data_IF_883924242716
#
_entry.id   IF_883924242716
#
_cell.length_a   1.000
_cell.length_b   1.000
_cell.length_c   1.000
_cell.angle_alpha   90.00
_cell.angle_beta   90.00
_cell.angle_gamma   90.00
#
_symmetry.space_group_name_H-M   'P 1'
#
loop_
_entity.id
_entity.type
_entity.pdbx_description
1 polymer ?
#
# COMPACT_ATOMS: atom_id res chain seq x y z
N UNK A 1 2.13 5.38 7.06
CA UNK A 1 1.29 5.57 5.51
C UNK A 1 1.42 6.38 4.53
N UNK A 2 1.33 7.95 5.40
CA UNK A 2 1.71 8.74 4.41
C UNK A 2 3.05 9.07 4.07
N UNK A 3 4.04 8.25 4.13
CA UNK A 3 5.43 8.04 3.81
C UNK A 3 4.93 6.89 2.69
N UNK A 4 4.50 6.25 2.85
CA UNK A 4 4.08 4.67 2.19
C UNK A 4 3.20 5.96 0.57
N UNK A 5 2.60 6.56 0.79
CA UNK A 5 1.68 7.09 -0.84
C UNK A 5 2.84 8.18 -0.96
N UNK A 6 3.28 8.72 0.45
CA UNK A 6 4.29 10.12 -0.79
C UNK A 6 5.65 9.49 -1.61
N UNK A 7 5.83 8.11 -1.18
CA UNK A 7 7.02 7.13 -1.81
C UNK A 7 6.33 6.98 -3.11
N UNK A 8 5.34 6.17 -3.23
CA UNK A 8 4.29 6.13 -4.56
C UNK A 8 4.18 7.24 -5.70
N UNK A 9 3.46 7.74 -5.23
CA UNK A 9 3.39 9.41 -5.68
C UNK A 9 4.61 10.03 -6.18
N UNK A 10 5.53 9.82 -5.74
CA UNK A 10 6.81 10.47 -6.40
C UNK A 10 7.40 9.38 -7.57
N UNK A 11 7.46 8.31 -7.25
CA UNK A 11 7.64 7.29 -8.47
C UNK A 11 6.70 7.04 -9.35
N UNK A 12 5.73 7.70 -9.58
CA UNK A 12 4.71 7.59 -10.74
C UNK A 12 4.89 9.21 -11.47
N UNK A 13 4.92 10.30 -10.62
CA UNK A 13 5.97 11.45 -11.24
C UNK A 13 7.00 11.02 -11.82
N UNK A 14 8.27 10.56 -10.92
CA UNK A 14 9.41 9.73 -12.16
C UNK A 14 9.29 9.53 -13.47
N UNK A 15 8.36 8.24 -13.54
CA UNK A 15 8.04 7.76 -14.06
C UNK A 15 6.95 8.10 -15.51
N UNK A 16 6.60 9.57 -15.20
CA UNK A 16 5.93 10.50 -16.13
C UNK A 16 4.30 9.86 -16.35
N UNK A 17 3.90 9.02 -15.11
CA UNK A 17 2.32 8.56 -15.19
C UNK A 17 1.37 9.68 -14.28
N UNK A 18 2.04 10.56 -14.41
CA UNK A 18 1.05 11.92 -13.73
C UNK A 18 1.62 12.84 -13.11
N UNK A 19 1.06 14.06 -13.24
CA UNK A 19 1.45 15.80 -13.52
C UNK A 19 1.19 16.00 -11.75
N UNK A 20 1.66 17.46 -11.72
CA UNK A 20 1.27 17.83 -10.41
C UNK A 20 -0.14 18.75 -11.29
N UNK A 21 -0.54 19.20 -10.46
CA UNK A 21 -2.16 19.97 -10.54
C UNK A 21 -2.44 20.95 -9.44
N UNK A 22 -2.19 22.61 -9.97
CA UNK A 22 -2.59 23.00 -8.21
C UNK A 22 -3.90 23.56 -7.92
N UNK A 23 -4.77 23.33 -8.57
CA UNK A 23 -6.01 24.34 -8.71
C UNK A 23 -7.36 23.24 -9.42
N UNK A 24 -7.02 21.54 -9.31
CA UNK A 24 -8.50 20.99 -9.33
C UNK A 24 -9.29 20.98 -8.25
N UNK A 25 -10.43 21.02 -8.66
CA UNK A 25 -11.40 21.00 -7.50
C UNK A 25 -12.13 19.27 -7.86
N UNK A 26 -11.56 18.48 -8.25
CA UNK A 26 -12.02 17.17 -8.69
C UNK A 26 -10.55 16.77 -7.99
N UNK A 27 -11.33 15.78 -7.04
CA UNK A 27 -10.36 14.74 -6.11
C UNK A 27 -10.84 13.43 -5.84
N UNK A 28 -10.20 12.58 -6.06
CA UNK A 28 -10.54 11.10 -5.77
C UNK A 28 -9.87 10.96 -4.25
N UNK A 29 -10.26 10.10 -3.39
CA UNK A 29 -9.94 9.56 -2.26
C UNK A 29 -8.60 8.70 -2.67
N UNK A 30 -7.93 7.95 -1.44
CA UNK A 30 -6.69 7.58 -2.18
C UNK A 30 -6.81 6.13 -0.69
N UNK A 31 -6.93 5.50 -0.77
CA UNK A 31 -6.38 4.73 0.04
C UNK A 31 -4.94 3.56 0.24
N UNK A 32 -4.79 2.49 0.94
CA UNK A 32 -3.44 2.23 1.05
C UNK A 32 -3.41 0.82 1.55
N UNK A 33 -3.17 -0.11 0.64
CA UNK A 33 -4.02 -1.67 0.66
C UNK A 33 -2.60 -2.11 1.27
N UNK A 34 -2.60 -3.31 2.33
CA UNK A 34 -1.57 -4.26 2.26
C UNK A 34 -1.44 -5.09 1.36
N UNK A 35 -0.85 -5.47 0.80
CA UNK A 35 -0.07 -6.71 -0.06
C UNK A 35 -0.18 -8.06 0.20
N UNK A 36 -0.81 -8.89 0.49
CA UNK A 36 -1.21 -10.40 0.93
C UNK A 36 0.37 -10.76 0.37
N UNK A 37 1.04 -10.97 1.45
CA UNK A 37 2.56 -11.78 1.31
C UNK A 37 1.94 -13.54 1.59
N UNK A 38 3.02 -14.37 1.83
CA UNK A 38 2.93 -15.71 1.62
C UNK A 38 2.27 -16.03 3.40
N UNK A 39 2.00 -17.28 3.55
CA UNK A 39 1.30 -17.41 4.68
C UNK A 39 2.73 -18.32 5.66
N UNK A 40 3.15 -18.02 6.34
CA UNK A 40 4.33 -18.25 7.38
C UNK A 40 3.76 -18.76 8.68
N UNK A 41 4.33 -20.17 8.82
CA UNK A 41 3.50 -20.97 9.92
C UNK A 41 5.10 -20.59 11.21
N UNK A 42 4.26 -20.01 12.63
CA UNK A 42 5.00 -19.65 13.14
C UNK A 42 5.06 -20.01 14.55
N UNK A 43 5.78 -20.83 15.23
CA UNK A 43 5.79 -21.73 16.35
C UNK A 43 5.59 -21.16 17.52
N UNK A 44 4.52 -21.11 18.37
CA UNK A 44 4.45 -20.01 19.97
C UNK A 44 5.14 -20.93 20.90
N UNK A 45 5.11 -20.36 22.04
CA UNK A 45 5.94 -20.90 23.11
C UNK A 45 5.54 -22.36 23.93
N UNK A 46 4.38 -22.56 23.31
CA UNK A 46 3.17 -23.60 23.56
C UNK A 46 3.61 -24.97 22.22
N UNK A 47 4.21 -24.62 21.50
CA UNK A 47 4.78 -25.65 20.16
C UNK A 47 3.63 -25.03 19.40
N UNK A 48 2.52 -24.26 19.54
CA UNK A 48 1.29 -24.39 18.82
C UNK A 48 1.70 -23.40 17.44
N UNK A 49 1.21 -24.18 15.96
CA UNK A 49 1.54 -24.13 14.83
C UNK A 49 0.26 -22.72 14.56
N UNK A 50 0.83 -21.61 14.60
CA UNK A 50 0.23 -19.95 13.95
C UNK A 50 0.50 -20.06 13.14
N UNK A 51 -0.76 -19.74 11.93
CA UNK A 51 -0.58 -19.36 10.46
C UNK A 51 -0.53 -17.76 10.64
N UNK A 52 0.40 -16.97 10.55
CA UNK A 52 1.06 -15.72 10.35
C UNK A 52 1.17 -15.15 8.99
N UNK A 53 0.04 -14.08 8.97
CA UNK A 53 0.01 -13.63 7.82
C UNK A 53 1.11 -12.55 7.63
N UNK A 54 2.06 -12.45 6.42
CA UNK A 54 2.97 -11.25 6.77
C UNK A 54 2.66 -9.98 5.59
N UNK A 55 2.85 -8.93 6.21
CA UNK A 55 2.50 -8.20 5.14
C UNK A 55 4.20 -7.85 4.26
N UNK A 56 4.10 -8.26 2.80
CA UNK A 56 5.38 -7.83 2.07
C UNK A 56 5.08 -6.66 1.71
N UNK A 57 4.60 -5.62 1.10
CA UNK A 57 4.08 -4.51 1.12
C UNK A 57 2.99 -3.69 1.37
N UNK A 58 3.31 -2.53 0.31
CA UNK A 58 1.72 -1.65 0.17
C UNK A 58 1.06 -1.62 -1.22
N UNK A 59 -0.09 -1.33 -1.36
CA UNK A 59 -0.42 -0.64 -2.80
C UNK A 59 -1.32 0.81 -2.12
N UNK A 60 -1.06 1.46 -3.21
CA UNK A 60 -2.01 2.86 -2.98
C UNK A 60 -3.10 2.64 -4.41
N UNK A 61 -4.22 2.71 -4.36
CA UNK A 61 -4.98 2.28 -4.98
C UNK A 61 -6.20 3.94 -4.96
N UNK A 62 -6.65 4.37 -5.98
CA UNK A 62 -7.37 5.88 -6.64
C UNK A 62 -8.88 5.15 -6.54
N UNK A 63 -9.27 5.59 -5.39
CA UNK A 63 -11.08 5.66 -5.72
C UNK A 63 -11.88 6.15 -6.96
N UNK A 64 -12.36 5.64 -7.64
CA UNK A 64 -13.07 6.56 -9.17
C UNK A 64 -14.43 6.26 -8.79
N UNK A 65 -14.98 5.62 -8.35
CA UNK A 65 -16.17 5.38 -8.01
C UNK A 65 -17.15 6.62 -7.55
#
# INVERSE_FOLDING_TARGET
>A
MKEVVKKEVLKLLEAGMIYPISDSAWVSPVHVVPKKGGMTVVCNEKNELIPTRTVTGWRMCIDYR
#
